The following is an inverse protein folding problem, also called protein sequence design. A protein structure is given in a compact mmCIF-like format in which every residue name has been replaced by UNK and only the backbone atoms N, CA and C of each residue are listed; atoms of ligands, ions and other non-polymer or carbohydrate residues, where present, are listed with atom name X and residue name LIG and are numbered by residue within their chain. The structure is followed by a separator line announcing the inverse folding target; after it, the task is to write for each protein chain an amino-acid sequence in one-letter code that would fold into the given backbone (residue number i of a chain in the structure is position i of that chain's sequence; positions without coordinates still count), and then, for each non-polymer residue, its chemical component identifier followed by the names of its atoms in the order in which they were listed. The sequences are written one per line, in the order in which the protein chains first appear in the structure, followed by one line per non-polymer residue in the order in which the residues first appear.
data_IF_858646514190
#
_entry.id   IF_858646514190
#
_cell.length_a   1.000
_cell.length_b   1.000
_cell.length_c   1.000
_cell.angle_alpha   90.00
_cell.angle_beta   90.00
_cell.angle_gamma   90.00
#
_symmetry.space_group_name_H-M   'P 1'
#
loop_
_entity.id
_entity.type
_entity.pdbx_description
1 polymer ?
#
# COMPACT_ATOMS: atom_id res chain seq x y z
N UNK A 1 44.32 41.11 -23.38
CA UNK A 1 42.95 41.89 -23.36
C UNK A 1 41.84 40.28 -23.97
N UNK A 2 41.00 40.03 -23.01
CA UNK A 2 40.18 38.91 -23.56
C UNK A 2 39.23 39.76 -25.02
N UNK A 3 39.89 39.75 -26.28
CA UNK A 3 38.84 40.12 -27.28
C UNK A 3 37.76 39.17 -27.86
N UNK A 4 36.58 39.07 -26.92
CA UNK A 4 35.04 38.29 -27.23
C UNK A 4 34.85 38.35 -28.57
N UNK A 5 34.51 37.26 -29.39
CA UNK A 5 34.27 37.40 -30.50
C UNK A 5 32.95 37.68 -30.45
N UNK A 6 31.88 38.75 -31.60
CA UNK A 6 30.80 39.80 -31.14
C UNK A 6 30.18 38.39 -31.54
N UNK A 7 29.67 37.91 -31.71
CA UNK A 7 28.51 36.48 -32.00
C UNK A 7 28.87 35.33 -30.55
N UNK A 8 30.36 35.53 -30.32
CA UNK A 8 30.25 34.33 -28.75
C UNK A 8 29.60 35.49 -27.60
N UNK A 9 29.63 36.48 -27.47
CA UNK A 9 29.45 37.78 -26.41
C UNK A 9 27.87 37.79 -26.79
N UNK A 10 27.08 38.26 -28.48
CA UNK A 10 25.74 37.60 -28.47
C UNK A 10 24.78 36.65 -27.88
N UNK A 11 25.74 35.52 -28.27
CA UNK A 11 25.22 33.94 -27.57
C UNK A 11 25.00 33.96 -25.86
N UNK A 12 26.19 34.81 -25.27
CA UNK A 12 26.15 34.54 -23.99
C UNK A 12 25.43 35.57 -23.43
N UNK A 13 25.25 36.68 -24.06
CA UNK A 13 24.09 37.43 -23.51
C UNK A 13 22.11 36.79 -23.84
N UNK A 14 22.25 36.29 -24.82
CA UNK A 14 21.01 35.61 -24.70
C UNK A 14 20.58 34.28 -23.69
N UNK A 15 21.76 33.48 -23.37
CA UNK A 15 21.35 32.79 -22.19
C UNK A 15 21.27 33.01 -21.02
N UNK A 16 22.10 34.43 -20.58
CA UNK A 16 21.94 34.81 -19.42
C UNK A 16 20.35 35.66 -19.05
N UNK A 17 20.08 36.16 -20.58
CA UNK A 17 18.71 37.08 -20.45
C UNK A 17 17.56 35.92 -20.75
N UNK A 18 17.88 34.53 -21.16
CA UNK A 18 17.02 33.43 -20.88
C UNK A 18 16.49 32.77 -19.24
N UNK A 19 17.80 33.01 -18.87
CA UNK A 19 18.11 32.09 -17.56
C UNK A 19 16.98 33.51 -16.63
N UNK A 20 17.79 34.43 -16.74
CA UNK A 20 16.60 35.39 -16.05
C UNK A 20 15.23 35.56 -16.13
N UNK A 21 15.37 35.61 -17.51
CA UNK A 21 13.47 35.27 -17.92
C UNK A 21 12.90 34.32 -17.04
N UNK A 22 13.30 33.19 -17.33
CA UNK A 22 13.34 31.27 -16.52
C UNK A 22 12.91 31.99 -14.79
N UNK A 23 14.33 32.77 -14.01
CA UNK A 23 13.92 32.92 -13.13
C UNK A 23 12.88 34.27 -12.13
N UNK A 24 12.70 35.29 -13.19
CA UNK A 24 11.96 36.24 -13.18
C UNK A 24 10.81 35.83 -12.00
N UNK A 25 9.66 34.87 -12.23
CA UNK A 25 8.77 34.41 -11.88
C UNK A 25 8.93 34.17 -10.47
N UNK A 26 10.35 33.74 -9.51
CA UNK A 26 10.84 33.24 -8.51
C UNK A 26 11.13 34.54 -7.76
N UNK A 27 11.16 35.73 -8.51
CA UNK A 27 11.55 36.86 -7.58
C UNK A 27 10.43 38.23 -7.37
N UNK A 28 9.45 38.34 -8.57
CA UNK A 28 9.19 39.50 -8.61
C UNK A 28 7.45 39.18 -7.46
N UNK A 29 6.72 40.33 -6.88
CA UNK A 29 5.11 39.97 -6.75
C UNK A 29 4.50 39.59 -7.55
N UNK A 30 3.83 38.75 -6.98
CA UNK A 30 2.10 37.55 -7.27
C UNK A 30 1.63 39.06 -8.38
N UNK A 31 1.95 39.78 -8.58
CA UNK A 31 0.51 40.89 -9.64
C UNK A 31 1.76 41.11 -10.37
N UNK A 32 2.59 41.07 -10.73
CA UNK A 32 3.59 41.31 -11.67
C UNK A 32 3.31 39.97 -12.61
N UNK A 33 3.64 38.93 -11.71
CA UNK A 33 3.32 37.09 -12.26
C UNK A 33 1.98 36.90 -12.81
N UNK A 34 1.14 37.29 -12.70
CA UNK A 34 -0.19 37.62 -12.98
C UNK A 34 -0.64 37.92 -14.19
N UNK A 35 0.48 38.77 -14.65
CA UNK A 35 0.49 39.24 -16.02
C UNK A 35 1.05 39.00 -17.06
N UNK A 36 1.76 37.90 -16.62
CA UNK A 36 2.85 36.98 -17.38
C UNK A 36 2.29 36.08 -18.51
N UNK A 37 2.41 35.23 -19.53
CA UNK A 37 2.17 34.29 -20.34
C UNK A 37 1.93 32.89 -19.56
N UNK A 38 0.88 32.32 -19.36
CA UNK A 38 0.65 30.90 -18.23
C UNK A 38 2.23 30.00 -18.36
N UNK A 39 2.77 29.81 -19.98
CA UNK A 39 4.05 29.27 -19.98
C UNK A 39 5.24 29.61 -19.25
N UNK A 40 4.82 30.89 -18.67
CA UNK A 40 6.21 31.35 -17.69
C UNK A 40 5.72 31.25 -16.10
N UNK A 41 4.36 31.04 -15.80
CA UNK A 41 3.99 31.11 -14.54
C UNK A 41 4.52 29.79 -13.48
N UNK A 42 5.65 29.23 -14.13
CA UNK A 42 5.91 28.12 -13.17
C UNK A 42 6.96 27.88 -11.98
N UNK A 43 5.92 28.41 -10.81
CA UNK A 43 6.71 28.58 -9.79
C UNK A 43 7.67 26.80 -9.35
N UNK A 44 8.87 27.49 -9.00
CA UNK A 44 9.22 25.80 -7.95
C UNK A 44 8.49 25.78 -6.85
N UNK A 45 8.58 24.70 -6.41
CA UNK A 45 7.63 23.95 -5.49
C UNK A 45 8.33 24.31 -4.25
N UNK A 46 8.15 24.48 -3.28
CA UNK A 46 8.95 24.97 -2.25
C UNK A 46 8.82 23.78 -1.72
N UNK A 47 9.98 23.19 -0.46
CA UNK A 47 9.88 21.44 0.36
C UNK A 47 9.52 21.97 1.32
N UNK A 48 9.01 20.82 2.21
CA UNK A 48 8.70 21.31 3.39
C UNK A 48 9.51 21.93 4.34
N UNK A 49 10.77 22.36 4.44
CA UNK A 49 11.26 23.44 4.94
C UNK A 49 11.48 24.88 4.83
N UNK A 50 10.87 25.04 3.95
CA UNK A 50 10.40 26.68 3.55
C UNK A 50 9.00 26.51 3.32
N UNK A 51 8.00 25.38 3.10
CA UNK A 51 6.63 26.09 3.30
C UNK A 51 5.94 25.49 4.44
N UNK A 52 6.62 25.30 5.20
CA UNK A 52 6.06 24.88 6.09
C UNK A 52 5.07 23.04 5.67
N UNK A 53 5.16 22.45 6.97
CA UNK A 53 3.98 21.08 6.76
C UNK A 53 3.69 20.19 7.32
N UNK A 54 3.19 19.13 7.47
CA UNK A 54 3.50 18.09 7.76
C UNK A 54 3.83 16.62 7.79
N UNK A 55 4.77 16.43 8.79
CA UNK A 55 5.93 14.82 8.45
C UNK A 55 4.94 13.83 9.28
N UNK A 56 4.58 12.75 8.43
CA UNK A 56 4.24 11.50 9.44
C UNK A 56 4.87 10.46 8.90
N UNK A 57 5.30 9.34 10.09
CA UNK A 57 5.17 8.14 9.78
C UNK A 57 4.09 7.03 10.02
N UNK A 58 3.90 6.35 8.68
CA UNK A 58 2.47 5.21 8.74
C UNK A 58 3.12 3.86 9.46
N UNK A 59 2.81 3.13 9.92
CA UNK A 59 3.20 1.59 9.96
C UNK A 59 2.01 0.58 10.14
N UNK A 60 2.13 -0.14 9.36
CA UNK A 60 1.47 -1.24 8.99
C UNK A 60 1.53 -2.14 10.37
N UNK A 61 0.35 -2.56 10.75
CA UNK A 61 0.31 -3.22 12.06
C UNK A 61 0.55 -4.71 10.93
N UNK A 62 1.61 -5.52 11.45
CA UNK A 62 2.08 -6.84 11.16
C UNK A 62 1.70 -7.85 12.10
N UNK A 63 1.04 -8.23 13.04
CA UNK A 63 0.56 -8.66 13.80
C UNK A 63 -1.01 -8.70 13.13
N UNK A 64 -1.85 -7.94 13.01
CA UNK A 64 -2.93 -8.14 12.37
C UNK A 64 -2.99 -8.66 10.69
N UNK A 65 -2.35 -8.16 10.00
CA UNK A 65 -1.94 -8.77 8.44
C UNK A 65 -1.58 -10.55 8.70
N UNK A 66 -0.91 -10.81 9.87
CA UNK A 66 -0.46 -12.51 9.93
C UNK A 66 -2.03 -13.00 10.36
N UNK A 67 -2.60 -12.14 11.23
CA UNK A 67 -3.83 -12.78 11.80
C UNK A 67 -4.90 -13.13 10.84
N UNK A 68 -5.43 -11.91 9.54
CA UNK A 68 -6.41 -11.71 8.86
C UNK A 68 -5.70 -12.97 7.56
N UNK A 69 -4.29 -13.30 7.20
CA UNK A 69 -4.02 -14.12 6.42
C UNK A 69 -4.04 -15.44 7.12
N UNK A 70 -3.85 -16.26 8.15
CA UNK A 70 -4.19 -16.95 9.09
C UNK A 70 -5.83 -17.42 8.82
N UNK A 71 -6.76 -16.76 9.22
CA UNK A 71 -8.09 -16.58 9.08
C UNK A 71 -8.26 -16.97 7.70
N UNK A 72 -8.22 -16.30 6.69
CA UNK A 72 -8.30 -16.51 5.10
C UNK A 72 -7.63 -17.89 4.97
N UNK A 73 -6.52 -18.33 5.49
CA UNK A 73 -5.84 -19.61 5.06
C UNK A 73 -6.80 -20.68 5.87
N UNK A 74 -7.70 -20.42 7.07
CA UNK A 74 -8.20 -21.28 7.67
C UNK A 74 -9.54 -21.55 6.49
N UNK A 75 -10.20 -20.39 6.48
CA UNK A 75 -11.03 -20.71 5.29
C UNK A 75 -11.24 -20.77 3.85
N UNK A 76 -9.70 -21.08 3.65
CA UNK A 76 -10.16 -21.72 2.22
C UNK A 76 -9.29 -22.85 2.44
N UNK A 77 -8.86 -23.72 3.63
CA UNK A 77 -8.58 -24.94 3.64
C UNK A 77 -10.09 -25.27 3.89
N UNK A 78 -10.74 -24.56 4.56
CA UNK A 78 -12.40 -25.32 4.74
C UNK A 78 -12.94 -25.77 3.78
N UNK A 79 -13.33 -24.27 2.83
CA UNK A 79 -13.66 -24.50 1.82
C UNK A 79 -13.14 -25.56 0.83
N UNK A 80 -11.74 -25.74 0.54
CA UNK A 80 -11.55 -26.91 -0.27
C UNK A 80 -11.96 -28.07 0.22
N UNK A 81 -11.50 -28.52 1.59
CA UNK A 81 -12.09 -29.81 2.31
C UNK A 81 -13.29 -29.88 1.87
N UNK A 82 -14.31 -28.95 2.20
CA UNK A 82 -15.79 -29.10 1.88
C UNK A 82 -16.36 -29.50 0.32
N UNK A 83 -15.17 -28.95 -0.77
CA UNK A 83 -15.35 -28.97 -1.90
C UNK A 83 -14.63 -30.65 -2.33
N UNK A 84 -14.15 -30.92 -1.76
CA UNK A 84 -13.54 -32.23 -1.70
C UNK A 84 -14.43 -33.49 -0.97
N UNK A 85 -15.58 -33.22 -0.58
CA UNK A 85 -16.13 -34.32 0.33
C UNK A 85 -15.09 -34.73 1.34
N UNK A 86 -14.45 -34.00 1.75
CA UNK A 86 -13.11 -34.66 3.12
C UNK A 86 -13.54 -33.97 4.33
N UNK A 87 -14.28 -35.09 5.32
CA UNK A 87 -14.62 -34.82 7.05
C UNK A 87 -13.68 -33.94 7.39
N UNK A 88 -13.49 -33.12 8.03
CA UNK A 88 -12.27 -32.50 9.51
C UNK A 88 -12.97 -33.08 10.78
N UNK A 89 -12.56 -33.44 11.58
CA UNK A 89 -12.58 -33.54 13.24
C UNK A 89 -12.27 -32.29 14.02
N UNK A 90 -11.31 -31.30 13.56
CA UNK A 90 -10.85 -30.50 14.09
C UNK A 90 -9.94 -29.50 12.80
N UNK A 91 -9.77 -27.74 13.25
CA UNK A 91 -9.37 -26.80 12.22
C UNK A 91 -8.99 -25.82 13.33
N UNK A 92 -7.54 -26.03 13.72
CA UNK A 92 -7.24 -25.25 14.85
C UNK A 92 -6.00 -23.94 14.12
N UNK A 93 -5.52 -23.18 14.95
CA UNK A 93 -4.29 -22.43 14.90
C UNK A 93 -3.17 -22.72 15.93
N UNK A 94 -2.37 -23.17 15.48
CA UNK A 94 -1.21 -23.56 16.24
C UNK A 94 -0.20 -22.70 15.50
N UNK A 95 0.26 -21.68 16.67
CA UNK A 95 1.02 -20.31 16.37
C UNK A 95 1.39 -19.89 14.68
N UNK A 96 1.95 -20.52 14.13
CA UNK A 96 1.69 -19.44 12.41
C UNK A 96 1.54 -20.44 11.38
N UNK A 97 0.79 -21.32 11.77
CA UNK A 97 0.07 -22.72 10.91
C UNK A 97 -1.28 -23.02 11.44
N UNK A 98 -1.88 -23.66 10.44
CA UNK A 98 -3.35 -23.68 10.10
C UNK A 98 -3.07 -25.63 10.22
N UNK A 99 -3.55 -26.07 11.37
CA UNK A 99 -3.52 -27.53 11.65
C UNK A 99 -4.92 -28.25 11.58
N UNK A 100 -5.08 -29.47 10.20
CA UNK A 100 -6.17 -30.13 9.86
C UNK A 100 -6.01 -31.18 10.34
N UNK A 101 -7.09 -31.91 11.36
CA UNK A 101 -6.97 -33.46 11.72
C UNK A 101 -8.34 -34.12 10.72
N UNK A 102 -7.75 -34.69 9.56
CA UNK A 102 -9.13 -35.20 8.87
C UNK A 102 -9.53 -36.74 9.78
N UNK A 103 -10.74 -37.02 9.40
CA UNK A 103 -11.59 -38.07 9.75
C UNK A 103 -11.04 -39.54 9.62
N UNK A 104 -11.18 -40.25 10.66
CA UNK A 104 -10.08 -41.70 9.88
C UNK A 104 -11.36 -41.99 8.70
N UNK A 105 -10.61 -42.81 8.24
CA UNK A 105 -11.24 -43.40 6.88
C UNK A 105 -11.59 -43.10 5.42
N UNK A 106 -10.53 -41.03 5.69
CA UNK A 106 -10.27 -40.32 4.71
C UNK A 106 -9.27 -40.39 3.68
N UNK A 107 -9.56 -40.25 2.56
CA UNK A 107 -8.88 -40.49 1.47
C UNK A 107 -7.01 -39.45 1.43
N UNK A 108 -6.46 -39.51 2.87
CA UNK A 108 -5.22 -39.07 3.09
C UNK A 108 -4.48 -38.30 1.69
N UNK A 109 -4.21 -38.93 0.42
CA UNK A 109 -3.53 -38.50 -0.18
C UNK A 109 -4.04 -37.41 -1.55
N UNK A 110 -5.64 -37.54 -1.61
CA UNK A 110 -6.74 -36.50 -1.99
C UNK A 110 -6.28 -35.16 -1.35
N UNK A 111 -6.37 -35.29 -0.18
CA UNK A 111 -6.46 -34.25 1.25
C UNK A 111 -5.35 -33.29 0.81
N UNK A 112 -3.67 -33.75 0.82
CA UNK A 112 -2.27 -33.59 0.12
C UNK A 112 -2.13 -33.24 -0.98
N UNK A 113 -3.03 -33.73 -2.25
CA UNK A 113 -3.20 -33.19 -3.77
C UNK A 113 -3.79 -31.47 -3.17
N UNK A 114 -4.74 -31.41 -3.00
CA UNK A 114 -5.31 -30.47 -3.05
C UNK A 114 -5.22 -29.36 -1.72
N UNK A 115 -4.66 -29.90 -0.86
CA UNK A 115 -3.42 -28.32 -0.29
C UNK A 115 -2.34 -27.86 -0.66
N UNK A 116 -1.56 -28.89 -1.34
CA UNK A 116 -0.39 -28.69 -2.28
C UNK A 116 -0.51 -27.66 -3.10
N UNK A 117 -2.17 -27.39 -3.63
CA UNK A 117 -3.00 -26.29 -4.61
C UNK A 117 -2.89 -24.83 -4.33
N UNK A 118 -3.08 -24.83 -2.79
CA UNK A 118 -3.45 -23.89 -1.87
C UNK A 118 -1.97 -22.68 -2.01
N UNK A 119 -1.20 -22.79 -1.74
CA UNK A 119 0.00 -22.34 -1.38
C UNK A 119 0.39 -21.82 -3.15
N UNK A 120 0.38 -20.06 -3.23
CA UNK A 120 0.88 -19.40 -4.30
C UNK A 120 2.29 -18.76 -4.07
N UNK A 121 2.78 -18.89 -5.84
CA UNK A 121 4.10 -18.40 -5.69
C UNK A 121 4.23 -16.70 -5.48
N UNK A 122 4.94 -16.44 -4.26
CA UNK A 122 5.45 -15.30 -4.57
C UNK A 122 6.02 -14.17 -5.38
N UNK A 123 5.46 -13.17 -5.52
CA UNK A 123 5.95 -12.26 -6.59
C UNK A 123 5.15 -12.67 -7.94
N UNK A 124 3.86 -13.97 -8.49
CA UNK A 124 3.28 -14.16 -9.22
C UNK A 124 4.32 -15.27 -9.96
N UNK A 125 3.44 -15.22 -11.20
CA UNK A 125 3.89 -16.33 -12.19
C UNK A 125 5.26 -16.22 -12.97
N UNK A 126 5.39 -14.92 -12.61
CA UNK A 126 7.29 -14.33 -13.60
C UNK A 126 7.93 -14.59 -12.42
N UNK A 127 7.84 -14.94 -11.26
CA UNK A 127 8.77 -14.52 -10.06
C UNK A 127 9.70 -16.23 -9.89
N UNK A 128 10.99 -15.81 -10.13
CA UNK A 128 12.41 -16.40 -10.54
C UNK A 128 12.63 -17.11 -8.96
N UNK A 129 12.40 -16.78 -7.62
CA UNK A 129 12.50 -16.68 -6.45
C UNK A 129 11.97 -18.13 -6.04
N UNK A 130 11.18 -18.86 -6.53
CA UNK A 130 9.94 -20.05 -6.04
C UNK A 130 9.88 -19.95 -4.61
N UNK A 131 9.49 -19.14 -4.03
CA UNK A 131 9.15 -19.30 -2.70
C UNK A 131 7.72 -18.97 -2.77
N UNK A 132 7.01 -19.95 -1.62
CA UNK A 132 5.93 -19.89 -1.38
C UNK A 132 5.69 -19.33 -0.12
N UNK A 133 4.00 -18.64 -0.11
CA UNK A 133 3.40 -18.21 0.74
C UNK A 133 3.05 -19.36 2.34
N UNK A 134 2.97 -20.49 1.84
CA UNK A 134 2.47 -21.35 2.60
C UNK A 134 3.32 -22.79 2.40
N UNK A 135 4.22 -23.50 3.48
CA UNK A 135 4.41 -25.00 3.35
C UNK A 135 3.73 -25.92 3.76
N UNK A 136 3.11 -26.80 3.13
CA UNK A 136 2.35 -27.94 3.28
C UNK A 136 2.84 -29.13 4.15
N UNK A 137 2.84 -29.21 4.99
CA UNK A 137 3.66 -30.84 6.01
C UNK A 137 2.66 -31.99 6.27
N UNK A 138 2.66 -32.93 6.20
CA UNK A 138 1.86 -34.09 6.41
C UNK A 138 2.73 -35.07 7.56
N UNK A 139 1.79 -35.08 8.61
CA UNK A 139 2.02 -36.29 9.35
C UNK A 139 1.19 -37.08 10.10
N UNK A 140 0.88 -38.33 9.66
CA UNK A 140 -0.35 -39.15 9.17
C UNK A 140 -1.32 -38.78 8.58
N UNK A 141 -2.38 -38.37 10.06
CA UNK A 141 -3.72 -37.87 9.58
C UNK A 141 -3.83 -36.52 9.40
N UNK A 142 -3.15 -35.52 10.21
CA UNK A 142 -2.32 -34.47 10.62
C UNK A 142 -2.08 -33.64 9.76
N UNK A 143 -2.30 -32.66 8.99
CA UNK A 143 -1.93 -31.84 7.65
C UNK A 143 -1.86 -30.57 8.26
N UNK A 144 -0.51 -29.95 8.34
CA UNK A 144 -0.16 -28.58 8.79
C UNK A 144 0.27 -27.95 7.61
N UNK A 145 -0.41 -26.58 7.53
CA UNK A 145 0.14 -25.78 6.46
C UNK A 145 0.55 -24.48 7.17
N UNK A 146 2.00 -24.46 7.50
CA UNK A 146 1.98 -22.88 7.71
C UNK A 146 3.05 -21.84 6.73
N UNK A 147 2.08 -20.76 7.52
CA UNK A 147 2.61 -19.43 6.90
C UNK A 147 4.44 -19.45 6.87
N UNK A 148 4.93 -18.71 5.45
CA UNK A 148 6.24 -18.94 5.90
C UNK A 148 6.96 -17.46 6.28
N UNK A 149 7.98 -17.25 6.45
CA UNK A 149 8.49 -15.83 6.78
C UNK A 149 8.71 -15.05 5.18
N UNK A 150 8.64 -15.44 4.00
CA UNK A 150 8.60 -14.51 3.08
C UNK A 150 7.57 -14.72 2.58
N UNK A 151 6.36 -15.40 3.11
CA UNK A 151 5.14 -14.81 2.79
C UNK A 151 4.68 -13.87 3.51
N UNK A 152 4.85 -13.99 4.84
CA UNK A 152 4.43 -13.26 6.12
C UNK A 152 5.07 -11.83 6.04
N UNK A 153 6.16 -11.77 5.39
CA UNK A 153 6.73 -10.13 4.50
C UNK A 153 6.14 -10.06 3.31
N UNK A 154 5.96 -10.62 2.04
CA UNK A 154 5.54 -10.48 0.81
C UNK A 154 4.26 -9.78 1.19
N UNK A 155 3.27 -10.50 2.10
CA UNK A 155 1.82 -10.08 2.81
C UNK A 155 1.93 -8.61 3.24
N UNK A 156 2.78 -8.24 4.10
CA UNK A 156 2.97 -6.99 4.36
C UNK A 156 3.26 -5.83 3.71
N UNK A 157 4.18 -6.13 3.13
CA UNK A 157 4.73 -5.87 1.48
C UNK A 157 3.61 -4.94 0.52
N UNK A 158 2.98 -6.32 0.22
CA UNK A 158 1.68 -5.71 -0.44
C UNK A 158 0.48 -4.94 0.39
N UNK A 159 0.72 -5.38 1.85
CA UNK A 159 -0.22 -4.00 2.40
C UNK A 159 0.29 -2.60 2.32
N UNK A 160 1.10 -2.49 2.27
CA UNK A 160 1.78 -1.25 2.50
C UNK A 160 1.54 -0.48 1.17
N UNK A 161 1.92 -1.56 0.45
CA UNK A 161 1.58 -0.82 -1.37
C UNK A 161 0.15 -0.44 -1.60
N UNK A 162 -0.49 -1.10 -0.86
CA UNK A 162 -1.92 -1.30 -1.38
C UNK A 162 -2.57 0.41 -0.15
N UNK A 163 -1.73 0.13 0.99
CA UNK A 163 -2.02 1.51 1.65
C UNK A 163 -1.61 2.55 1.26
N UNK A 164 -0.26 2.72 0.24
CA UNK A 164 -0.20 4.23 0.17
C UNK A 164 -0.85 4.54 -0.99
N UNK A 165 -1.61 3.49 -1.90
CA UNK A 165 -2.28 3.72 -2.93
C UNK A 165 -3.99 4.66 -1.68
N UNK A 166 -4.40 4.11 -0.56
CA UNK A 166 -5.60 4.60 -0.03
C UNK A 166 -4.85 5.65 0.41
N UNK A 167 -3.77 6.07 1.20
CA UNK A 167 -3.57 7.39 1.69
C UNK A 167 -3.49 8.53 0.15
N UNK A 168 -3.01 8.39 -0.89
CA UNK A 168 -3.02 9.18 -2.06
C UNK A 168 -4.49 9.51 -2.07
N UNK A 169 -5.52 8.31 -2.46
CA UNK A 169 -7.17 9.09 -2.67
C UNK A 169 -7.26 9.70 -1.26
N UNK A 170 -7.15 9.50 -0.04
CA UNK A 170 -7.00 10.39 0.71
C UNK A 170 -6.76 11.83 1.20
N UNK A 171 -5.57 11.59 0.75
CA UNK A 171 -4.89 13.23 0.85
C UNK A 171 -5.74 14.07 -0.56
N UNK A 172 -5.86 13.30 -1.75
CA UNK A 172 -6.44 13.82 -3.11
C UNK A 172 -8.13 14.92 -2.89
N UNK A 173 -8.42 13.92 -1.78
CA UNK A 173 -9.84 14.34 -1.58
C UNK A 173 -9.47 15.78 -0.87
N UNK A 174 -8.74 16.16 0.02
CA UNK A 174 -8.76 17.30 0.81
C UNK A 174 -7.82 18.71 -0.30
N UNK A 175 -7.64 18.38 -1.83
CA UNK A 175 -7.87 18.87 -2.96
C UNK A 175 -6.08 20.29 -2.69
N UNK A 176 -5.47 20.41 -1.76
CA UNK A 176 -4.99 21.19 -1.27
C UNK A 176 -3.04 21.39 -1.51
N UNK A 177 -2.50 19.90 -1.68
CA UNK A 177 -0.75 19.84 -1.80
C UNK A 177 -0.55 18.74 -3.06
N UNK A 178 0.11 18.77 -3.69
CA UNK A 178 0.65 17.51 -3.96
C UNK A 178 2.06 16.73 -2.76
N UNK A 179 1.63 15.55 -2.36
CA UNK A 179 1.80 14.95 -0.80
C UNK A 179 2.87 14.25 -1.26
N UNK A 180 4.61 14.08 -0.66
CA UNK A 180 5.20 12.85 -1.26
C UNK A 180 5.07 12.14 -0.54
N UNK A 181 4.24 10.77 -0.58
CA UNK A 181 4.24 9.50 -0.23
C UNK A 181 5.08 8.24 -0.83
N UNK A 182 6.10 7.82 0.08
CA UNK A 182 6.87 7.20 -0.37
C UNK A 182 7.15 5.81 0.85
N UNK A 183 7.73 4.60 0.33
CA UNK A 183 7.56 3.21 1.22
C UNK A 183 9.11 3.51 2.05
N UNK A 184 8.91 3.29 3.38
CA UNK A 184 10.02 3.20 4.02
C UNK A 184 10.28 1.90 4.58
N UNK A 185 11.58 1.18 4.01
CA UNK A 185 11.33 -0.11 5.08
C UNK A 185 10.97 -1.20 4.31
N UNK A 186 10.05 -1.95 5.03
CA UNK A 186 9.15 -3.06 4.45
C UNK A 186 8.01 -2.89 4.86
N UNK A 187 7.03 -2.49 5.94
CA UNK A 187 6.24 -1.83 6.72
C UNK A 187 5.72 -0.40 7.06
N UNK A 188 6.71 0.66 6.66
CA UNK A 188 6.41 1.67 6.67
C UNK A 188 6.33 2.87 5.46
N UNK A 189 5.39 3.65 6.35
CA UNK A 189 5.07 4.88 5.19
C UNK A 189 5.15 5.89 5.78
N UNK A 190 6.16 6.63 4.50
CA UNK A 190 6.66 8.33 4.58
C UNK A 190 5.69 9.26 4.18
N UNK A 191 4.51 10.05 4.70
CA UNK A 191 4.02 10.83 4.47
C UNK A 191 4.58 12.27 4.45
N UNK A 192 4.19 12.80 3.65
CA UNK A 192 4.81 14.24 3.51
C UNK A 192 4.00 15.40 2.95
N UNK A 193 3.00 16.39 3.61
CA UNK A 193 2.12 16.68 3.40
C UNK A 193 2.56 18.27 3.52
N UNK A 194 3.10 18.98 2.36
CA UNK A 194 3.68 20.51 2.47
C UNK A 194 1.96 21.39 2.97
N UNK A 195 2.18 22.77 3.19
CA UNK A 195 1.29 23.38 3.84
C UNK A 195 0.34 23.05 4.96
N UNK A 196 0.09 22.20 5.29
CA UNK A 196 -0.96 21.28 5.77
C UNK A 196 -0.10 21.95 7.59
N UNK A 197 -1.12 22.28 8.44
CA UNK A 197 -0.66 22.99 9.25
C UNK A 197 -1.15 21.99 10.19
N UNK A 198 -2.14 21.21 10.59
CA UNK A 198 -2.67 20.34 11.49
C UNK A 198 -2.89 18.84 11.59
N UNK A 199 -1.04 17.92 12.03
CA UNK A 199 -0.80 17.09 12.22
C UNK A 199 -2.49 15.94 12.16
N UNK A 200 -3.46 17.05 13.43
CA UNK A 200 -4.40 15.95 13.99
C UNK A 200 -5.61 15.79 13.09
N UNK A 201 -6.17 16.45 12.38
CA UNK A 201 -6.77 16.52 11.31
C UNK A 201 -6.15 15.43 10.23
N UNK A 202 -5.18 15.56 9.60
CA UNK A 202 -4.38 14.51 8.86
C UNK A 202 -4.78 13.23 9.39
N UNK A 203 -4.33 13.14 10.89
CA UNK A 203 -4.09 11.67 11.64
C UNK A 203 -5.91 10.89 11.44
N UNK A 204 -6.95 11.93 11.59
CA UNK A 204 -8.35 11.05 11.84
C UNK A 204 -8.98 10.96 10.72
N UNK A 205 -8.13 11.69 9.53
CA UNK A 205 -8.87 11.16 8.23
C UNK A 205 -8.01 10.04 7.39
N UNK A 206 -6.72 9.77 7.61
CA UNK A 206 -5.96 8.85 7.85
C UNK A 206 -5.97 7.32 8.62
N UNK A 207 -6.40 7.74 10.26
CA UNK A 207 -6.91 6.75 10.82
C UNK A 207 -8.72 5.87 10.84
N UNK A 208 -9.21 7.18 10.18
CA UNK A 208 -10.98 6.57 9.93
C UNK A 208 -10.47 5.11 9.19
N UNK A 209 -10.64 3.64 9.24
CA UNK A 209 -10.78 2.45 8.69
C UNK A 209 -11.77 2.54 8.17
N UNK A 210 -11.79 2.95 6.70
CA UNK A 210 -12.64 2.65 5.61
C UNK A 210 -13.39 1.25 5.49
N UNK A 211 -13.88 0.76 6.23
CA UNK A 211 -14.48 -0.65 6.17
C UNK A 211 -15.75 -0.62 5.52
N UNK A 212 -15.78 -0.91 4.11
CA UNK A 212 -17.35 -0.72 3.36
C UNK A 212 -17.98 -2.31 3.72
N UNK A 213 -18.87 -2.42 4.30
CA UNK A 213 -19.35 -3.72 4.61
C UNK A 213 -21.02 -3.57 4.10
N UNK A 214 -21.20 -4.59 2.95
CA UNK A 214 -22.85 -4.55 2.72
C UNK A 214 -23.58 -5.47 3.58
N UNK A 215 -24.61 -5.48 4.03
CA UNK A 215 -25.44 -5.42 5.29
C UNK A 215 -27.15 -6.14 4.15
N UNK A 216 -27.90 -7.24 4.45
CA UNK A 216 -29.24 -7.37 4.14
C UNK A 216 -29.83 -6.81 5.02
N UNK A 217 -30.95 -5.39 4.60
CA UNK A 217 -31.76 -4.76 4.98
C UNK A 217 -33.11 -5.92 5.97
N UNK A 218 -33.37 -5.45 7.04
CA UNK A 218 -34.18 -6.26 7.52
C UNK A 218 -35.55 -5.73 6.97
N UNK A 219 -36.24 -6.00 6.85
CA UNK A 219 -37.60 -5.20 6.15
C UNK A 219 -38.83 -5.17 6.93
N UNK A 220 -38.65 -5.78 8.32
CA UNK A 220 -39.59 -6.11 9.23
C UNK A 220 -39.87 -5.24 10.10
N UNK A 221 -38.64 -4.29 10.20
CA UNK A 221 -38.09 -2.90 11.61
C UNK A 221 -38.66 -1.92 10.50
N UNK A 222 -39.85 -0.87 11.18
CA UNK A 222 -39.63 0.42 10.19
C UNK A 222 -38.46 1.68 10.72
N UNK A 223 -38.23 2.35 9.66
CA UNK A 223 -36.76 3.23 10.19
C UNK A 223 -37.21 4.47 11.07
N UNK A 224 -38.26 4.23 11.98
CA UNK A 224 -38.31 4.58 13.27
C UNK A 224 -37.97 3.58 14.36
N UNK A 225 -38.12 2.80 14.42
CA UNK A 225 -37.50 1.97 15.36
C UNK A 225 -36.28 1.30 15.40
N UNK A 226 -35.27 1.30 13.86
CA UNK A 226 -34.08 1.36 14.28
C UNK A 226 -33.07 1.96 14.14
#
# INVERSE_FOLDING_TARGET
MLSFTRWKATLVLMTVLATMLLAAPNVLPQSWVDKLPRAMRTHMTLGLDLQGGVHLMLQVDSDEVRRAMLENLRDDVRRVMRDSRLQVQNLGFQGNAVVVRLREGQNGELALTELRKLPQMIGGAFSTSGQYDFEVSRQGDTFTVTATDAGIRDKISRAVTQSIEVVRRRIDQLGTTEPVIQRQGIDRILLQVPGEKDPQRLKTILGQTAKLEFRLVDQSMTPQEA
#
